data_IF_027074051079
#
_entry.id   IF_027074051079
#
_cell.length_a   1.000
_cell.length_b   1.000
_cell.length_c   1.000
_cell.angle_alpha   90.00
_cell.angle_beta   90.00
_cell.angle_gamma   90.00
#
_symmetry.space_group_name_H-M   'P 1'
#
loop_
_entity.id
_entity.type
_entity.pdbx_description
1 polymer ?
#
# COMPACT_ATOMS: atom_id res chain seq x y z
N UNK A 1 -8.65 -0.69 -25.11
CA UNK A 1 -8.78 -0.10 -24.33
C UNK A 1 -9.94 -1.22 -23.30
N UNK A 2 -10.50 -2.38 -24.32
CA UNK A 2 -11.37 -3.49 -23.75
C UNK A 2 -10.55 -4.52 -23.68
N UNK A 3 -9.34 -4.83 -23.73
CA UNK A 3 -8.08 -5.18 -23.80
C UNK A 3 -7.15 -5.85 -23.13
N UNK A 4 -7.55 -6.80 -22.26
CA UNK A 4 -6.13 -7.33 -21.56
C UNK A 4 -4.96 -8.13 -22.69
N UNK A 5 -3.63 -7.35 -22.28
CA UNK A 5 -2.69 -8.88 -22.62
C UNK A 5 -2.81 -10.12 -22.33
N UNK A 6 -2.87 -11.76 -23.42
CA UNK A 6 -2.76 -12.58 -22.44
C UNK A 6 -1.25 -12.93 -21.81
N UNK A 7 -1.33 -13.57 -20.82
CA UNK A 7 -0.40 -13.86 -19.55
C UNK A 7 -0.40 -15.39 -19.18
N UNK A 8 0.66 -15.84 -19.20
CA UNK A 8 0.77 -17.06 -18.64
C UNK A 8 0.94 -17.13 -17.19
N UNK A 9 0.69 -18.07 -16.36
CA UNK A 9 0.81 -18.10 -15.27
C UNK A 9 0.80 -19.54 -14.81
N UNK A 10 1.35 -20.12 -13.86
CA UNK A 10 1.82 -21.34 -13.13
C UNK A 10 0.56 -21.25 -11.84
N UNK A 11 -0.46 -22.36 -12.02
CA UNK A 11 -0.92 -22.64 -10.36
C UNK A 11 -0.12 -23.34 -9.29
N UNK A 12 -1.00 -23.90 -8.48
CA UNK A 12 0.07 -24.33 -6.80
C UNK A 12 0.41 -25.66 -7.22
N UNK A 13 -0.14 -26.39 -8.24
CA UNK A 13 0.25 -27.18 -8.72
C UNK A 13 1.50 -27.96 -10.01
N UNK A 14 1.98 -26.25 -10.14
CA UNK A 14 2.74 -25.87 -11.03
C UNK A 14 2.07 -26.38 -13.07
N UNK A 15 0.71 -26.37 -12.64
CA UNK A 15 0.01 -26.94 -14.01
C UNK A 15 -0.44 -25.42 -14.60
N UNK A 16 0.78 -24.87 -16.18
CA UNK A 16 0.52 -23.75 -16.59
C UNK A 16 -0.89 -23.80 -17.23
N UNK A 17 -0.98 -22.50 -16.80
CA UNK A 17 -2.54 -21.71 -17.40
C UNK A 17 -2.83 -20.45 -17.98
N UNK A 18 -3.47 -19.63 -18.74
CA UNK A 18 -3.53 -18.59 -19.53
C UNK A 18 -4.72 -17.69 -18.81
N UNK A 19 -4.72 -16.48 -18.44
CA UNK A 19 -5.94 -15.13 -18.36
C UNK A 19 -5.51 -14.29 -19.76
N UNK A 20 -6.91 -14.43 -20.63
CA UNK A 20 -7.23 -13.01 -21.79
C UNK A 20 -8.46 -12.88 -21.77
N UNK A 21 -8.82 -11.60 -22.78
CA UNK A 21 -9.54 -10.96 -22.77
C UNK A 21 -10.52 -12.15 -23.69
N UNK A 22 -11.98 -12.03 -23.76
CA UNK A 22 -12.50 -13.47 -23.99
C UNK A 22 -13.12 -12.30 -25.59
N UNK A 23 -13.80 -13.11 -26.87
CA UNK A 23 -13.59 -12.57 -27.92
C UNK A 23 -14.97 -13.33 -28.23
N UNK A 24 -16.05 -12.78 -29.37
CA UNK A 24 -17.03 -13.33 -30.21
C UNK A 24 -17.01 -14.96 -30.19
N UNK A 25 -15.76 -15.68 -30.63
CA UNK A 25 -15.37 -16.68 -30.89
C UNK A 25 -15.33 -17.57 -29.84
N UNK A 26 -15.36 -17.22 -28.78
CA UNK A 26 -14.90 -17.85 -27.67
C UNK A 26 -16.44 -18.20 -26.63
N UNK A 27 -17.75 -17.74 -27.49
CA UNK A 27 -18.90 -17.68 -27.10
C UNK A 27 -19.38 -18.88 -26.71
N UNK A 28 -19.13 -19.86 -27.66
CA UNK A 28 -19.58 -21.31 -28.02
C UNK A 28 -18.71 -21.87 -26.27
N UNK A 29 -17.30 -22.04 -26.06
CA UNK A 29 -16.73 -22.35 -25.08
C UNK A 29 -17.14 -21.55 -23.61
N UNK A 30 -17.19 -19.95 -23.45
CA UNK A 30 -17.84 -19.54 -22.20
C UNK A 30 -19.87 -20.24 -22.20
N UNK A 31 -20.09 -20.30 -23.24
CA UNK A 31 -21.01 -21.16 -22.49
C UNK A 31 -21.32 -22.08 -22.06
N UNK A 32 -20.49 -23.53 -22.63
CA UNK A 32 -20.67 -24.66 -22.00
C UNK A 32 -19.99 -24.84 -20.64
N UNK A 33 -18.51 -23.66 -20.45
CA UNK A 33 -18.72 -23.43 -19.11
C UNK A 33 -19.99 -22.95 -18.36
N UNK A 34 -20.02 -22.11 -18.49
CA UNK A 34 -21.18 -21.51 -17.72
C UNK A 34 -22.39 -22.22 -17.32
N UNK A 35 -23.21 -23.25 -18.39
CA UNK A 35 -23.93 -24.51 -18.38
C UNK A 35 -23.04 -25.69 -17.54
N UNK A 36 -21.74 -26.02 -17.25
CA UNK A 36 -21.56 -26.75 -16.25
C UNK A 36 -21.28 -26.08 -14.97
N UNK A 37 -21.01 -25.26 -14.94
CA UNK A 37 -21.16 -24.56 -13.90
C UNK A 37 -22.51 -24.79 -12.96
N UNK A 38 -23.76 -24.19 -13.54
CA UNK A 38 -24.66 -24.22 -13.00
C UNK A 38 -26.23 -25.11 -12.88
N UNK A 39 -25.17 -26.35 -14.07
CA UNK A 39 -25.95 -27.72 -13.99
C UNK A 39 -25.72 -28.68 -12.80
N UNK A 40 -24.48 -27.99 -12.08
CA UNK A 40 -23.69 -29.26 -11.50
C UNK A 40 -24.37 -29.25 -10.13
N UNK A 41 -25.13 -28.72 -9.16
CA UNK A 41 -26.01 -27.96 -8.29
C UNK A 41 -24.52 -27.95 -7.10
N UNK A 42 -23.62 -28.20 -7.84
CA UNK A 42 -21.69 -27.58 -7.20
C UNK A 42 -21.70 -25.97 -6.66
N UNK A 43 -22.33 -25.40 -7.27
CA UNK A 43 -22.31 -23.74 -6.88
C UNK A 43 -23.25 -23.24 -5.83
N UNK A 44 -22.97 -23.34 -4.42
CA UNK A 44 -24.01 -22.70 -3.78
C UNK A 44 -24.13 -21.06 -4.13
N UNK A 45 -23.05 -20.46 -4.40
CA UNK A 45 -22.80 -18.93 -4.18
C UNK A 45 -23.28 -18.54 -5.95
N UNK A 46 -23.74 -18.96 -6.51
CA UNK A 46 -24.45 -18.51 -7.98
C UNK A 46 -25.65 -17.86 -7.74
N UNK A 47 -26.16 -16.47 -8.18
CA UNK A 47 -27.55 -16.29 -7.95
C UNK A 47 -28.66 -16.66 -9.16
N UNK A 48 -27.96 -16.83 -10.19
CA UNK A 48 -28.44 -17.81 -11.37
C UNK A 48 -29.14 -19.13 -11.43
N UNK A 49 -30.09 -19.72 -11.17
CA UNK A 49 -30.57 -20.98 -11.12
C UNK A 49 -30.64 -21.66 -12.29
N UNK A 50 -30.30 -23.12 -12.18
CA UNK A 50 -30.25 -24.01 -13.40
C UNK A 50 -31.60 -24.17 -14.42
N UNK A 51 -32.62 -23.87 -13.59
CA UNK A 51 -33.57 -23.03 -14.49
C UNK A 51 -34.26 -22.03 -14.80
N UNK A 52 -33.20 -21.21 -14.93
CA UNK A 52 -33.32 -19.58 -15.44
C UNK A 52 -32.21 -19.51 -16.42
N UNK A 53 -31.26 -20.28 -16.62
CA UNK A 53 -30.02 -20.24 -17.35
C UNK A 53 -31.04 -20.72 -19.46
N UNK A 54 -31.21 -19.62 -19.72
CA UNK A 54 -31.50 -20.09 -20.77
C UNK A 54 -30.81 -19.15 -21.99
N UNK A 55 -29.52 -19.58 -21.74
CA UNK A 55 -28.61 -18.04 -22.55
C UNK A 55 -28.63 -18.99 -23.72
N UNK A 56 -28.82 -18.98 -25.44
CA UNK A 56 -28.44 -19.19 -26.08
C UNK A 56 -26.87 -18.65 -27.05
N UNK A 57 -26.30 -19.58 -27.95
CA UNK A 57 -24.80 -19.20 -28.29
C UNK A 57 -25.10 -17.56 -29.24
N UNK A 58 -26.34 -17.29 -29.49
CA UNK A 58 -26.23 -16.51 -29.97
C UNK A 58 -26.54 -14.77 -29.14
N UNK A 59 -27.01 -15.05 -28.07
CA UNK A 59 -27.25 -14.11 -27.10
C UNK A 59 -25.79 -13.83 -26.38
N UNK A 60 -24.92 -15.01 -25.99
CA UNK A 60 -23.66 -15.27 -25.63
C UNK A 60 -22.74 -14.53 -26.70
N UNK A 61 -22.79 -14.69 -27.40
CA UNK A 61 -22.11 -14.22 -28.75
C UNK A 61 -22.21 -12.32 -28.50
N UNK A 62 -23.31 -12.14 -28.85
CA UNK A 62 -23.72 -11.01 -28.68
C UNK A 62 -23.77 -9.68 -27.89
N UNK A 63 -23.45 -10.70 -26.34
CA UNK A 63 -22.92 -10.13 -25.02
C UNK A 63 -21.25 -9.94 -25.06
N UNK A 64 -20.87 -10.86 -25.05
CA UNK A 64 -19.29 -10.59 -25.57
C UNK A 64 -19.06 -9.50 -26.65
N UNK A 65 -19.74 -9.55 -27.57
CA UNK A 65 -19.52 -8.01 -28.73
C UNK A 65 -19.82 -7.00 -28.28
N UNK A 66 -20.95 -6.99 -27.12
CA UNK A 66 -21.03 -5.11 -26.37
C UNK A 66 -20.39 -4.98 -25.71
N UNK A 67 -19.86 -6.16 -24.59
CA UNK A 67 -18.59 -6.02 -24.02
C UNK A 67 -17.16 -5.58 -24.41
N UNK A 68 -16.98 -6.11 -25.57
CA UNK A 68 -15.86 -5.58 -26.34
C UNK A 68 -15.32 -4.32 -26.97
N UNK A 69 -16.74 -3.92 -27.03
CA UNK A 69 -16.80 -2.49 -27.65
C UNK A 69 -17.50 -1.42 -26.46
N UNK A 70 -17.24 -1.78 -25.48
CA UNK A 70 -17.59 -0.88 -24.07
C UNK A 70 -15.77 -0.64 -23.52
N UNK A 71 -15.52 0.65 -23.78
CA UNK A 71 -14.60 1.19 -22.88
C UNK A 71 -14.15 0.50 -21.57
N UNK A 72 -15.28 0.72 -20.47
CA UNK A 72 -15.25 0.26 -18.94
C UNK A 72 -15.65 -0.99 -18.87
N UNK A 73 -15.59 -2.03 -20.15
CA UNK A 73 -16.07 -3.15 -19.83
C UNK A 73 -14.88 -4.18 -20.10
N UNK A 74 -14.86 -5.36 -19.49
CA UNK A 74 -14.16 -6.41 -19.89
C UNK A 74 -14.51 -7.53 -19.39
N UNK A 75 -14.34 -9.28 -20.27
CA UNK A 75 -14.79 -10.10 -19.87
C UNK A 75 -13.31 -10.73 -20.00
N UNK A 76 -12.71 -11.47 -18.87
CA UNK A 76 -11.74 -12.12 -18.53
C UNK A 76 -11.95 -13.51 -18.64
N UNK A 77 -11.10 -14.36 -19.39
CA UNK A 77 -11.05 -16.06 -19.09
C UNK A 77 -9.85 -16.46 -18.82
N UNK A 78 -9.94 -17.66 -18.00
CA UNK A 78 -8.43 -18.81 -17.52
C UNK A 78 -9.12 -19.83 -18.30
N UNK A 79 -7.62 -20.41 -19.56
CA UNK A 79 -7.83 -21.18 -20.11
C UNK A 79 -6.80 -22.50 -19.64
N UNK A 80 -6.84 -23.50 -19.08
CA UNK A 80 -5.93 -24.88 -18.89
C UNK A 80 -6.06 -25.65 -20.07
N UNK A 81 -5.10 -26.01 -20.96
CA UNK A 81 -4.62 -26.58 -22.20
C UNK A 81 -5.67 -26.39 -23.04
N UNK A 82 -6.26 -25.07 -23.23
CA UNK A 82 -7.70 -24.98 -24.17
C UNK A 82 -9.32 -25.15 -24.05
N UNK A 83 -9.26 -25.58 -22.61
CA UNK A 83 -10.77 -25.00 -21.82
C UNK A 83 -10.55 -24.17 -20.62
N UNK A 84 -11.90 -23.47 -20.97
CA UNK A 84 -12.52 -22.48 -19.77
C UNK A 84 -12.41 -22.92 -18.75
N UNK A 85 -11.25 -22.65 -17.27
CA UNK A 85 -11.61 -23.20 -16.10
C UNK A 85 -12.11 -21.73 -14.96
N UNK A 86 -12.27 -20.67 -15.71
CA UNK A 86 -12.80 -19.65 -14.63
C UNK A 86 -13.14 -18.42 -15.96
N UNK A 87 -13.81 -17.42 -15.17
CA UNK A 87 -14.36 -16.48 -15.92
C UNK A 87 -14.28 -15.39 -14.84
N UNK A 88 -14.24 -14.13 -15.87
CA UNK A 88 -14.54 -12.82 -14.68
C UNK A 88 -14.92 -11.93 -15.69
N UNK A 89 -16.27 -11.21 -15.23
CA UNK A 89 -16.89 -10.09 -16.16
C UNK A 89 -16.67 -9.30 -15.20
N UNK A 90 -17.09 -7.70 -16.00
CA UNK A 90 -16.35 -6.20 -15.40
C UNK A 90 -17.37 -5.41 -15.78
N UNK A 91 -18.34 -4.76 -15.45
CA UNK A 91 -19.47 -3.55 -16.26
C UNK A 91 -18.99 -2.41 -15.34
N UNK A 92 -19.24 -1.35 -15.44
CA UNK A 92 -18.67 -0.15 -15.87
C UNK A 92 -20.31 0.38 -15.18
N UNK A 93 -20.96 1.21 -15.02
CA UNK A 93 -22.11 2.30 -14.83
C UNK A 93 -22.33 2.81 -16.10
N UNK A 94 -23.46 2.87 -16.76
CA UNK A 94 -24.23 3.48 -17.59
C UNK A 94 -24.24 4.84 -17.84
N UNK A 95 -24.44 5.29 -16.41
CA UNK A 95 -25.11 6.75 -16.25
C UNK A 95 -24.01 7.71 -16.38
N UNK A 96 -23.69 8.79 -16.52
CA UNK A 96 -22.42 9.81 -16.88
C UNK A 96 -21.74 9.67 -15.17
N UNK A 97 -22.70 9.72 -14.37
CA UNK A 97 -21.71 9.80 -13.07
C UNK A 97 -21.71 8.69 -12.53
N UNK A 98 -21.50 7.31 -12.85
CA UNK A 98 -21.66 6.17 -12.72
C UNK A 98 -20.27 5.78 -13.13
N UNK A 99 -20.38 6.41 -14.54
CA UNK A 99 -18.80 5.52 -15.76
C UNK A 99 -17.90 5.26 -14.93
N UNK A 100 -17.47 5.56 -14.05
CA UNK A 100 -16.28 5.90 -13.18
C UNK A 100 -15.76 4.71 -12.40
N UNK A 101 -16.92 4.15 -12.08
CA UNK A 101 -17.00 2.53 -10.83
C UNK A 101 -18.29 1.53 -11.95
N UNK A 102 -17.30 0.36 -11.46
CA UNK A 102 -18.68 -0.88 -11.93
C UNK A 102 -18.42 -2.48 -10.74
N UNK A 103 -19.26 -3.29 -11.42
CA UNK A 103 -18.81 -4.56 -10.36
C UNK A 103 -18.73 -5.60 -11.51
N UNK A 104 -17.99 -6.14 -10.91
CA UNK A 104 -17.52 -7.55 -11.19
C UNK A 104 -18.19 -8.73 -11.10
N UNK A 105 -18.69 -10.19 -11.75
CA UNK A 105 -18.78 -11.26 -11.69
C UNK A 105 -17.82 -12.18 -11.58
N UNK A 106 -17.02 -13.62 -10.61
CA UNK A 106 -15.95 -14.61 -11.02
C UNK A 106 -16.62 -15.72 -10.83
N UNK A 107 -16.17 -16.65 -11.68
CA UNK A 107 -16.02 -17.90 -10.83
C UNK A 107 -14.86 -18.60 -11.27
N UNK A 108 -15.26 -19.79 -10.57
CA UNK A 108 -13.49 -20.81 -10.49
C UNK A 108 -14.21 -21.82 -11.09
N UNK A 109 -14.14 -22.80 -11.75
CA UNK A 109 -14.11 -24.09 -11.63
C UNK A 109 -13.92 -25.23 -10.91
N UNK A 110 -14.86 -26.15 -10.31
CA UNK A 110 -15.06 -26.31 -8.85
C UNK A 110 -13.01 -27.32 -8.67
N UNK A 111 -13.01 -28.58 -9.69
CA UNK A 111 -11.58 -29.06 -9.81
C UNK A 111 -10.31 -27.89 -9.62
N UNK A 112 -10.66 -26.81 -10.30
CA UNK A 112 -9.69 -26.17 -10.21
C UNK A 112 -9.44 -24.89 -9.15
N UNK A 113 -10.35 -25.02 -7.77
CA UNK A 113 -10.39 -24.10 -6.81
C UNK A 113 -9.16 -24.33 -5.89
N UNK A 114 -9.03 -23.61 -5.16
CA UNK A 114 -7.89 -23.83 -3.98
C UNK A 114 -5.88 -23.50 -4.83
N UNK A 115 -6.68 -23.48 -5.80
CA UNK A 115 -5.18 -23.46 -6.76
C UNK A 115 -4.22 -21.74 -7.62
N UNK A 116 -5.10 -20.90 -7.25
CA UNK A 116 -4.69 -19.17 -7.35
C UNK A 116 -5.26 -19.02 -8.14
N UNK A 117 -6.04 -19.89 -9.42
CA UNK A 117 -6.95 -18.55 -10.61
C UNK A 117 -7.54 -17.44 -10.34
N UNK A 118 -8.74 -17.57 -9.56
CA UNK A 118 -9.52 -16.36 -8.84
C UNK A 118 -8.33 -15.56 -8.15
N UNK A 119 -7.22 -15.88 -8.11
CA UNK A 119 -6.64 -14.62 -7.68
C UNK A 119 -5.70 -13.71 -8.84
N UNK A 120 -5.47 -14.79 -9.51
CA UNK A 120 -5.16 -14.18 -11.27
C UNK A 120 -6.13 -13.65 -11.66
N UNK A 121 -6.78 -14.02 -12.01
CA UNK A 121 -8.51 -13.30 -12.09
C UNK A 121 -8.22 -11.82 -11.64
N UNK A 122 -8.81 -11.72 -10.58
CA UNK A 122 -9.16 -10.71 -9.87
C UNK A 122 -8.08 -9.59 -10.07
N UNK A 123 -6.72 -9.95 -9.85
CA UNK A 123 -5.35 -9.27 -10.22
C UNK A 123 -5.39 -8.49 -11.43
N UNK A 124 -5.71 -9.38 -12.58
CA UNK A 124 -5.85 -9.15 -14.05
C UNK A 124 -7.08 -8.16 -14.14
N UNK A 125 -7.72 -7.93 -13.43
CA UNK A 125 -9.53 -7.33 -13.32
C UNK A 125 -8.51 -5.77 -12.99
N UNK A 126 -7.88 -5.82 -11.80
CA UNK A 126 -7.87 -4.55 -11.20
C UNK A 126 -6.38 -4.02 -11.71
N UNK A 127 -5.45 -4.78 -12.42
CA UNK A 127 -4.59 -3.98 -13.23
C UNK A 127 -4.70 -3.56 -14.57
N UNK A 128 -5.77 -3.76 -15.13
CA UNK A 128 -6.54 -3.14 -16.09
C UNK A 128 -7.20 -2.24 -15.71
N UNK A 129 -8.17 -2.23 -14.89
CA UNK A 129 -8.91 -0.97 -14.34
C UNK A 129 -8.05 0.12 -14.18
N UNK A 130 -7.03 -0.47 -13.16
CA UNK A 130 -5.79 0.98 -12.85
C UNK A 130 -5.25 1.64 -14.44
N UNK A 131 -5.07 0.78 -14.89
CA UNK A 131 -4.16 1.72 -16.44
C UNK A 131 -5.22 1.66 -17.46
N UNK A 132 -6.94 1.59 -16.69
CA UNK A 132 -7.95 2.42 -17.81
C UNK A 132 -8.51 4.04 -17.49
N UNK A 133 -8.45 5.01 -18.27
CA UNK A 133 -8.28 6.32 -18.23
C UNK A 133 -9.83 6.15 -17.02
N UNK A 134 -10.86 5.19 -17.63
CA UNK A 134 -12.30 5.73 -17.25
C UNK A 134 -12.72 5.09 -15.79
N UNK A 135 -12.20 3.96 -15.25
CA UNK A 135 -12.50 3.38 -13.79
C UNK A 135 -11.39 3.99 -13.00
N UNK A 136 -11.97 4.79 -11.85
CA UNK A 136 -11.79 4.78 -10.53
C UNK A 136 -11.95 3.97 -9.16
N UNK A 137 -12.75 2.71 -9.38
CA UNK A 137 -13.45 2.02 -8.23
C UNK A 137 -14.19 0.66 -8.70
N UNK A 138 -13.31 -0.15 -8.62
CA UNK A 138 -13.97 -1.53 -8.69
C UNK A 138 -15.05 -2.28 -7.41
N UNK A 139 -16.22 -2.88 -7.43
CA UNK A 139 -17.27 -3.08 -6.39
C UNK A 139 -17.28 -4.39 -7.06
N UNK A 140 -18.25 -5.01 -5.82
CA UNK A 140 -18.59 -6.57 -5.68
C UNK A 140 -19.47 -6.54 -4.58
N UNK A 141 -20.12 -7.61 -5.14
CA UNK A 141 -21.14 -8.19 -3.74
C UNK A 141 -21.07 -9.79 -3.47
N UNK A 142 -21.00 -10.44 -1.85
CA UNK A 142 -20.58 -11.33 -2.24
C UNK A 142 -21.40 -11.94 -0.87
N UNK A 143 -21.96 -13.30 -1.06
CA UNK A 143 -22.62 -13.72 0.03
C UNK A 143 -21.70 -14.06 1.44
N UNK A 144 -22.16 -12.83 2.78
CA UNK A 144 -21.89 -13.55 4.03
C UNK A 144 -21.20 -15.09 4.25
N UNK A 145 -21.67 -15.87 3.87
CA UNK A 145 -21.18 -17.10 4.15
C UNK A 145 -19.99 -17.76 3.31
N UNK A 146 -19.44 -16.83 2.04
CA UNK A 146 -18.44 -17.10 0.88
C UNK A 146 -16.94 -16.75 1.99
N UNK A 147 -16.72 -17.34 3.12
CA UNK A 147 -15.52 -16.86 3.90
C UNK A 147 -14.27 -16.75 3.22
N UNK A 148 -14.02 -17.95 1.86
CA UNK A 148 -12.96 -18.03 1.17
C UNK A 148 -12.94 -16.63 0.30
N UNK A 149 -14.37 -16.57 -0.76
CA UNK A 149 -14.03 -14.68 -1.34
C UNK A 149 -13.85 -13.78 -0.84
N UNK A 150 -14.29 -13.72 0.62
CA UNK A 150 -14.75 -12.47 1.16
C UNK A 150 -13.03 -12.39 1.57
N UNK A 151 -12.13 -13.21 1.97
CA UNK A 151 -10.76 -13.65 2.46
C UNK A 151 -10.04 -13.39 1.27
N UNK A 152 -10.15 -13.61 0.02
CA UNK A 152 -9.47 -13.44 -1.22
C UNK A 152 -9.91 -11.90 -1.28
N UNK A 153 -10.74 -11.24 -1.68
CA UNK A 153 -10.99 -9.77 -1.75
C UNK A 153 -10.47 -9.29 -0.55
N UNK A 154 -10.62 -9.03 0.62
CA UNK A 154 -9.63 -8.27 1.62
C UNK A 154 -7.86 -8.16 1.18
N UNK A 155 -7.37 -9.47 0.92
CA UNK A 155 -6.12 -9.98 0.55
C UNK A 155 -5.81 -9.00 -0.82
N UNK A 156 -6.88 -8.94 -1.65
CA UNK A 156 -6.61 -7.45 -2.32
C UNK A 156 -6.61 -6.41 -2.12
N UNK A 157 -7.01 -6.03 -1.12
CA UNK A 157 -7.57 -4.45 -0.94
C UNK A 157 -8.77 -4.10 -0.44
N UNK A 158 -9.86 -5.32 -0.81
CA UNK A 158 -10.99 -4.61 -1.03
C UNK A 158 -11.70 -4.35 0.56
N UNK A 159 -12.30 -3.29 0.71
CA UNK A 159 -12.27 -2.96 2.15
C UNK A 159 -14.33 -3.20 2.09
N UNK A 160 -15.18 -3.80 3.27
CA UNK A 160 -16.63 -3.95 3.30
C UNK A 160 -16.98 -2.62 3.58
N UNK A 161 -18.21 -2.03 2.25
CA UNK A 161 -19.06 -0.39 2.56
C UNK A 161 -20.22 -1.03 2.72
N UNK A 162 -20.61 -2.16 2.70
CA UNK A 162 -22.14 -1.89 3.07
C UNK A 162 -22.55 -3.68 3.58
N UNK A 163 -23.51 -4.17 4.51
CA UNK A 163 -24.20 -4.88 4.82
C UNK A 163 -25.40 -5.44 4.73
N UNK A 164 -26.09 -5.98 4.07
CA UNK A 164 -27.58 -6.21 3.74
C UNK A 164 -28.10 -7.34 4.16
N UNK A 165 -28.92 -7.59 5.33
CA UNK A 165 -29.60 -8.78 5.87
C UNK A 165 -30.88 -9.07 5.09
N UNK A 166 -30.64 -10.36 5.34
CA UNK A 166 -31.89 -10.88 4.08
C UNK A 166 -32.16 -10.99 2.81
N UNK A 167 -30.89 -10.33 1.98
CA UNK A 167 -30.94 -9.92 1.07
C UNK A 167 -31.49 -10.82 -0.03
N UNK A 168 -30.92 -12.03 -0.31
CA UNK A 168 -31.14 -13.13 -1.16
C UNK A 168 -31.90 -13.91 -0.10
N UNK A 169 -32.89 -14.59 -0.79
CA UNK A 169 -33.86 -16.01 -0.94
C UNK A 169 -33.55 -16.59 -1.43
N UNK A 170 -32.78 -18.03 -0.95
CA UNK A 170 -33.26 -19.56 -1.70
C UNK A 170 -34.41 -20.24 -1.33
N UNK A 171 -34.96 -19.71 -1.02
CA UNK A 171 -36.56 -20.57 -1.02
C UNK A 171 -37.18 -20.29 0.20
N UNK A 172 -38.42 -21.07 0.27
CA UNK A 172 -39.10 -20.66 1.58
C UNK A 172 -38.80 -20.48 2.78
N UNK A 173 -38.94 -19.32 3.58
CA UNK A 173 -38.03 -18.93 4.58
C UNK A 173 -36.27 -18.99 4.73
N UNK A 174 -35.88 -19.26 3.56
CA UNK A 174 -34.28 -19.42 3.45
C UNK A 174 -33.90 -18.01 2.93
N UNK A 175 -33.03 -17.64 3.48
CA UNK A 175 -32.18 -16.42 2.87
C UNK A 175 -30.35 -16.75 3.22
N UNK A 176 -30.09 -15.67 2.97
CA UNK A 176 -28.58 -15.37 2.80
C UNK A 176 -28.51 -13.59 2.66
N UNK A 177 -27.47 -13.12 3.74
CA UNK A 177 -26.87 -12.05 4.03
C UNK A 177 -26.39 -11.43 2.66
N UNK A 178 -26.05 -10.45 2.40
CA UNK A 178 -24.87 -10.26 1.38
C UNK A 178 -24.42 -8.54 1.73
N UNK A 179 -22.53 -9.15 1.24
CA UNK A 179 -22.14 -8.11 1.87
C UNK A 179 -21.38 -7.24 0.61
N UNK A 180 -21.66 -5.88 0.41
CA UNK A 180 -20.99 -5.22 -0.88
C UNK A 180 -19.37 -4.88 -0.20
N UNK A 181 -18.52 -4.87 -1.18
CA UNK A 181 -16.61 -4.33 -0.90
C UNK A 181 -16.79 -3.78 -1.90
N UNK A 182 -15.71 -2.87 -1.79
CA UNK A 182 -15.44 -1.74 -2.69
C UNK A 182 -13.67 -1.58 -2.86
N UNK A 183 -13.28 -1.01 -3.72
CA UNK A 183 -11.74 -0.82 -3.79
C UNK A 183 -11.77 0.28 -4.66
N UNK A 184 -11.10 1.19 -4.58
CA UNK A 184 -10.83 2.65 -5.31
C UNK A 184 -8.99 2.22 -5.44
N UNK A 185 -9.21 2.62 -6.83
CA UNK A 185 -8.05 2.18 -7.15
C UNK A 185 -7.10 3.67 -7.77
N UNK A 186 -5.99 3.25 -7.43
CA UNK A 186 -4.64 4.68 -7.11
C UNK A 186 -4.17 4.63 -8.63
N UNK A 187 -4.23 5.21 -9.31
CA UNK A 187 -3.66 6.15 -10.83
C UNK A 187 -2.41 6.11 -11.13
N UNK A 188 -1.50 5.88 -12.07
CA UNK A 188 -0.19 5.97 -12.23
C UNK A 188 -0.20 7.27 -12.50
N UNK A 189 0.83 7.98 -11.62
CA UNK A 189 1.25 9.32 -11.93
C UNK A 189 0.14 10.10 -11.10
N UNK A 190 -0.90 10.34 -10.66
CA UNK A 190 -1.41 10.62 -9.57
C UNK A 190 -1.00 10.82 -8.34
N UNK A 191 -0.16 11.81 -7.69
CA UNK A 191 0.35 11.51 -6.49
C UNK A 191 -0.68 11.48 -5.29
N UNK A 192 -1.31 10.43 -4.78
CA UNK A 192 -2.73 10.20 -3.81
C UNK A 192 -2.21 11.02 -3.11
N UNK A 193 -3.08 11.98 -2.24
CA UNK A 193 -2.93 12.34 -0.77
C UNK A 193 -3.04 11.49 0.18
N UNK A 194 -2.51 10.25 -0.40
CA UNK A 194 -2.14 9.04 0.76
C UNK A 194 -0.96 8.56 0.91
N UNK A 195 0.12 8.79 0.17
CA UNK A 195 1.53 8.74 -0.31
C UNK A 195 2.02 9.39 1.20
N UNK A 196 2.38 8.04 1.79
CA UNK A 196 3.16 8.25 3.11
C UNK A 196 4.97 8.96 2.71
N UNK A 197 4.81 9.97 3.08
CA UNK A 197 6.10 10.68 3.00
C UNK A 197 6.46 11.29 4.17
N UNK A 198 7.89 11.12 4.25
CA UNK A 198 8.74 12.15 5.41
C UNK A 198 9.68 12.99 4.55
N UNK A 199 9.27 14.49 4.26
CA UNK A 199 10.68 15.45 3.86
C UNK A 199 11.36 15.77 4.80
N UNK A 200 12.63 15.27 4.70
CA UNK A 200 14.10 15.46 4.55
C UNK A 200 14.57 16.81 4.09
N UNK A 201 13.91 17.86 3.37
CA UNK A 201 14.80 19.25 3.39
C UNK A 201 15.45 18.88 1.67
N UNK A 202 16.29 18.32 1.16
CA UNK A 202 16.53 18.35 -0.06
C UNK A 202 15.76 17.04 -0.93
N UNK A 203 15.40 16.01 0.07
CA UNK A 203 15.70 14.78 -0.15
C UNK A 203 13.95 14.57 0.31
N UNK A 204 13.05 13.16 0.02
CA UNK A 204 11.97 13.03 0.33
C UNK A 204 11.92 11.23 0.69
N UNK A 205 12.01 10.89 2.15
CA UNK A 205 11.40 9.39 1.98
C UNK A 205 10.23 9.21 1.71
N UNK A 206 9.93 7.99 0.28
CA UNK A 206 8.32 7.52 0.44
C UNK A 206 9.05 5.73 -0.01
N UNK A 207 7.44 5.50 0.28
CA UNK A 207 7.28 3.86 -0.20
C UNK A 207 7.89 4.03 -1.93
N UNK A 208 8.64 2.55 -1.56
CA UNK A 208 9.17 2.35 -2.85
C UNK A 208 7.12 1.75 -3.90
N UNK A 209 7.65 2.54 -4.86
CA UNK A 209 6.90 1.97 -6.48
C UNK A 209 7.23 1.25 -7.44
N UNK A 210 6.69 0.59 -8.36
CA UNK A 210 7.22 -0.07 -9.24
C UNK A 210 7.71 0.52 -10.20
N UNK A 211 8.00 1.72 -10.57
CA UNK A 211 8.17 2.49 -11.14
C UNK A 211 9.83 2.44 -10.58
N UNK A 212 10.02 2.29 -9.18
CA UNK A 212 11.63 2.04 -9.18
C UNK A 212 12.09 1.10 -9.20
N UNK A 213 11.74 0.11 -9.89
CA UNK A 213 12.33 -1.32 -9.53
C UNK A 213 13.58 -0.82 -10.10
N UNK A 214 13.83 -0.77 -11.33
CA UNK A 214 14.81 -0.12 -12.15
C UNK A 214 15.79 0.16 -11.96
N UNK A 215 15.91 1.70 -10.80
CA UNK A 215 16.39 2.31 -10.23
C UNK A 215 17.48 1.59 -8.70
N UNK A 216 16.30 0.67 -8.63
CA UNK A 216 16.84 0.12 -6.94
C UNK A 216 17.15 -1.28 -7.81
N UNK A 217 16.77 -1.98 -8.69
CA UNK A 217 18.12 -3.23 -9.42
C UNK A 217 19.30 -2.35 -9.80
N UNK A 218 19.62 -1.34 -10.61
CA UNK A 218 20.71 -1.18 -10.83
C UNK A 218 21.44 -0.19 -9.84
N UNK A 219 20.81 0.08 -8.37
CA UNK A 219 21.25 0.51 -7.29
C UNK A 219 22.24 -0.45 -6.72
N UNK A 220 21.63 -1.46 -6.66
CA UNK A 220 22.40 -3.34 -6.05
C UNK A 220 23.10 -3.44 -6.23
N UNK A 221 23.15 -3.38 -7.90
CA UNK A 221 24.18 -3.87 -8.95
C UNK A 221 25.22 -2.98 -8.59
N UNK A 222 25.72 -1.72 -7.66
CA UNK A 222 26.76 -1.20 -7.96
C UNK A 222 27.89 -1.81 -7.54
N UNK A 223 29.49 -1.28 -7.36
CA UNK A 223 29.79 -2.25 -7.23
C UNK A 223 30.17 -1.78 -5.37
N UNK A 224 30.14 -0.67 -5.13
CA UNK A 224 30.54 0.07 -3.93
C UNK A 224 29.40 -0.39 -3.07
N UNK A 225 28.29 -0.96 -3.71
CA UNK A 225 26.36 -1.46 -2.43
C UNK A 225 27.18 -2.80 -2.50
N UNK A 226 27.53 -3.73 -3.43
CA UNK A 226 27.82 -5.15 -3.48
C UNK A 226 28.76 -5.38 -2.22
N UNK A 227 29.65 -4.26 -1.92
CA UNK A 227 31.18 -4.62 -1.08
C UNK A 227 30.55 -4.76 0.29
N UNK A 228 29.06 -4.27 1.02
CA UNK A 228 28.65 -4.15 2.37
C UNK A 228 27.36 -5.10 2.22
N UNK A 229 26.49 -5.14 1.01
CA UNK A 229 25.42 -5.93 1.04
C UNK A 229 25.14 -6.58 -0.27
N UNK A 230 26.31 -7.68 -0.62
CA UNK A 230 25.55 -8.17 -1.37
C UNK A 230 24.89 -9.32 -1.53
N UNK A 231 24.11 -9.20 -0.65
CA UNK A 231 22.83 -10.12 -0.68
C UNK A 231 21.84 -9.45 -1.13
N UNK A 232 21.50 -8.10 -1.24
CA UNK A 232 20.75 -7.48 -1.82
C UNK A 232 20.89 -7.39 -3.56
N UNK A 233 22.05 -7.98 -4.18
CA UNK A 233 21.77 -8.25 -5.63
C UNK A 233 20.67 -9.42 -6.16
N UNK A 234 19.84 -9.12 -6.38
CA UNK A 234 18.83 -10.58 -6.66
C UNK A 234 18.44 -10.25 -7.87
N UNK A 235 17.92 -11.36 -8.42
CA UNK A 235 17.09 -10.60 -10.15
C UNK A 235 16.37 -9.89 -9.94
N UNK A 236 15.94 -9.38 -10.89
CA UNK A 236 14.67 -8.36 -11.21
C UNK A 236 13.31 -9.16 -10.59
N UNK A 237 12.81 -9.93 -10.90
CA UNK A 237 11.72 -10.59 -11.21
C UNK A 237 11.70 -11.21 -9.28
N UNK A 238 12.68 -11.40 -8.85
CA UNK A 238 12.82 -12.05 -7.23
C UNK A 238 12.36 -10.28 -6.48
N UNK A 239 13.26 -9.39 -6.84
CA UNK A 239 12.78 -8.00 -6.70
C UNK A 239 11.76 -7.56 -6.29
N UNK A 240 11.01 -7.28 -7.82
CA UNK A 240 9.34 -6.96 -7.80
C UNK A 240 8.57 -7.49 -6.80
N UNK A 241 8.95 -9.70 -6.94
CA UNK A 241 7.97 -10.20 -5.93
C UNK A 241 8.46 -9.59 -4.35
N UNK A 242 9.91 -9.12 -4.01
CA UNK A 242 9.91 -8.56 -2.95
C UNK A 242 8.94 -6.95 -2.17
N UNK A 243 9.18 -6.54 -3.69
CA UNK A 243 9.11 -5.37 -3.03
C UNK A 243 6.98 -5.30 -2.95
N UNK A 244 6.38 -5.63 -3.56
CA UNK A 244 5.08 -6.28 -4.30
C UNK A 244 4.63 -6.81 -2.68
N UNK A 245 5.19 -8.09 -2.50
CA UNK A 245 4.46 -8.42 -1.50
C UNK A 245 5.24 -8.99 -0.04
N UNK A 246 6.30 -8.43 -0.26
CA UNK A 246 6.90 -8.14 1.08
C UNK A 246 6.93 -6.48 1.70
N UNK A 247 8.13 -5.72 1.00
CA UNK A 247 8.25 -4.49 1.55
C UNK A 247 6.71 -3.63 1.45
N UNK A 248 6.23 -3.40 0.45
CA UNK A 248 5.24 -2.59 0.53
C UNK A 248 3.78 -2.90 1.51
N UNK A 249 3.74 -4.56 1.99
CA UNK A 249 2.86 -5.00 2.78
C UNK A 249 3.26 -4.91 4.48
N UNK A 250 4.83 -4.66 4.66
CA UNK A 250 5.25 -4.49 5.72
C UNK A 250 5.07 -3.04 6.47
N UNK A 251 5.15 -1.81 4.97
CA UNK A 251 4.94 -0.54 5.32
C UNK A 251 3.78 -0.66 5.47
N UNK A 252 2.88 -0.93 5.18
CA UNK A 252 1.04 -1.06 5.17
C UNK A 252 1.44 -1.31 6.64
N UNK A 253 1.39 -2.21 6.76
CA UNK A 253 1.12 -3.03 8.49
C UNK A 253 1.85 -1.91 9.77
N UNK A 254 3.36 -1.15 9.35
CA UNK A 254 3.62 -0.17 10.08
C UNK A 254 2.79 0.09 10.18
N UNK A 255 2.26 1.42 9.17
CA UNK A 255 1.93 2.39 9.36
C UNK A 255 0.19 2.09 9.97
N UNK A 256 -0.26 1.33 9.84
CA UNK A 256 -1.42 0.85 10.42
C UNK A 256 -1.09 0.79 11.64
N UNK A 257 -0.35 0.35 12.57
CA UNK A 257 0.05 -0.03 13.80
C UNK A 257 0.50 1.73 14.58
N UNK A 258 1.31 2.74 13.73
CA UNK A 258 1.19 3.76 13.66
C UNK A 258 -0.11 4.55 14.15
N UNK A 259 -0.81 4.04 13.29
CA UNK A 259 -2.19 4.81 13.35
C UNK A 259 -3.63 3.87 14.36
N UNK A 260 -2.94 3.15 14.57
CA UNK A 260 -3.89 2.30 16.29
C UNK A 260 -3.21 2.71 17.19
N UNK A 261 -2.06 3.05 17.46
CA UNK A 261 -1.50 3.02 18.60
C UNK A 261 -0.13 2.97 18.85
N UNK A 262 0.55 3.18 18.14
CA UNK A 262 2.09 4.17 17.97
C UNK A 262 2.76 2.62 17.85
N UNK A 263 2.56 1.19 17.97
CA UNK A 263 3.31 0.24 18.54
C UNK A 263 3.96 -0.37 17.46
N UNK A 264 4.72 -0.43 17.57
CA UNK A 264 5.62 -0.70 15.59
C UNK A 264 6.55 -2.15 15.62
N UNK A 265 6.85 -2.66 17.14
CA UNK A 265 7.32 -3.46 17.53
C UNK A 265 8.68 -4.23 16.05
N UNK A 266 8.14 -5.43 15.67
CA UNK A 266 9.08 -6.26 14.72
C UNK A 266 9.00 -5.40 13.53
N UNK A 267 8.19 -4.50 12.99
CA UNK A 267 7.48 -4.24 11.73
C UNK A 267 8.61 -3.59 11.18
N UNK A 268 8.70 -3.37 10.24
CA UNK A 268 10.28 -3.01 9.29
C UNK A 268 9.12 -1.70 8.49
N UNK A 269 10.16 -0.95 8.14
CA UNK A 269 9.67 0.35 7.59
C UNK A 269 10.72 0.80 6.50
N UNK A 270 10.63 0.50 5.24
CA UNK A 270 11.51 0.88 4.00
C UNK A 270 11.03 1.63 3.19
N UNK A 271 11.87 2.87 3.05
CA UNK A 271 11.97 3.97 1.89
C UNK A 271 12.56 3.98 1.02
N UNK A 272 12.42 4.84 -0.03
CA UNK A 272 13.10 5.25 -0.85
C UNK A 272 13.63 6.44 -0.22
N UNK A 273 14.54 7.07 -1.22
CA UNK A 273 15.03 8.19 -0.50
C UNK A 273 15.32 9.06 -2.10
N UNK A 274 14.29 9.93 -1.80
CA UNK A 274 14.06 10.98 -3.52
C UNK A 274 14.73 11.94 -3.81
N UNK A 275 15.42 11.96 -4.31
CA UNK A 275 15.98 13.25 -4.77
C UNK A 275 14.72 14.61 -5.33
N UNK A 276 14.22 15.99 -4.96
CA UNK A 276 13.26 16.54 -4.68
C UNK A 276 13.01 17.18 -6.09
N UNK A 277 14.20 17.85 -6.50
CA UNK A 277 14.60 18.35 -7.88
C UNK A 277 14.44 17.83 -8.84
N UNK A 278 14.52 16.71 -8.90
CA UNK A 278 14.31 15.72 -10.28
C UNK A 278 13.50 14.85 -10.21
N UNK A 279 12.93 14.55 -8.59
CA UNK A 279 11.91 12.68 -8.61
C UNK A 279 12.91 11.40 -8.94
N UNK A 280 14.08 11.88 -8.40
CA UNK A 280 15.22 10.41 -8.80
C UNK A 280 15.28 9.49 -7.91
N UNK A 281 15.52 8.47 -7.88
CA UNK A 281 15.22 7.70 -6.95
C UNK A 281 16.78 7.47 -7.00
N UNK A 282 17.58 7.76 -5.32
CA UNK A 282 19.27 7.68 -4.88
C UNK A 282 19.40 6.96 -4.03
N UNK A 283 18.43 6.01 -4.09
CA UNK A 283 18.79 5.59 -2.64
C UNK A 283 17.70 5.18 -1.77
N UNK A 284 18.17 4.14 -0.38
CA UNK A 284 16.89 3.69 0.42
C UNK A 284 17.40 4.30 2.17
N UNK A 285 16.54 4.19 2.94
CA UNK A 285 16.87 4.58 4.09
C UNK A 285 15.82 3.52 4.80
N UNK A 286 16.25 2.60 5.79
CA UNK A 286 15.17 1.96 6.08
C UNK A 286 15.47 1.69 7.91
N UNK A 287 14.10 0.75 8.56
CA UNK A 287 14.66 0.48 9.84
C UNK A 287 13.47 -0.95 10.06
N UNK A 288 14.54 -1.23 11.24
CA UNK A 288 13.96 -2.75 11.27
C UNK A 288 14.64 -3.82 12.52
N UNK A 289 15.04 -4.87 12.74
CA UNK A 289 15.16 -5.53 14.04
C UNK A 289 16.45 -5.68 13.35
N UNK A 290 17.58 -5.86 14.22
CA UNK A 290 18.74 -6.35 14.05
C UNK A 290 19.13 -7.50 15.20
N UNK A 291 18.30 -8.73 15.05
CA UNK A 291 18.76 -9.65 16.14
C UNK A 291 20.04 -10.22 16.63
N UNK A 292 21.13 -9.91 16.02
CA UNK A 292 22.53 -9.96 16.34
C UNK A 292 22.97 -9.27 17.75
N UNK A 293 22.33 -8.12 18.09
CA UNK A 293 22.33 -6.80 18.67
C UNK A 293 21.11 -7.34 20.07
N UNK A 294 21.54 -7.11 21.63
CA UNK A 294 20.78 -6.85 22.59
C UNK A 294 19.50 -6.29 22.07
N UNK A 295 18.48 -6.36 22.46
CA UNK A 295 17.28 -5.91 23.09
C UNK A 295 17.24 -4.20 23.81
N UNK A 296 16.80 -3.37 23.68
CA UNK A 296 16.58 -2.72 22.38
C UNK A 296 17.30 -2.92 20.91
N UNK A 297 16.72 -3.44 19.86
CA UNK A 297 17.79 -3.67 18.90
C UNK A 297 17.34 -3.35 17.20
N UNK A 298 15.95 -2.33 17.65
CA UNK A 298 15.99 -1.53 16.28
C UNK A 298 16.90 -0.93 15.82
N UNK A 299 17.40 -1.09 14.32
CA UNK A 299 18.52 -0.54 13.66
C UNK A 299 17.96 0.39 12.52
N UNK A 300 18.47 1.42 12.29
CA UNK A 300 18.56 2.07 10.87
C UNK A 300 19.46 1.92 9.92
N UNK A 301 18.85 1.42 8.73
CA UNK A 301 20.04 1.06 6.98
C UNK A 301 19.86 1.78 6.37
N UNK A 302 20.90 1.99 5.53
CA UNK A 302 20.27 2.69 4.68
C UNK A 302 21.73 2.15 3.32
N UNK A 303 21.37 3.10 2.30
CA UNK A 303 22.42 2.81 0.70
C UNK A 303 22.23 3.74 -0.26
N UNK A 304 23.27 4.21 -0.80
CA UNK A 304 22.85 5.43 -1.36
C UNK A 304 23.64 5.61 -3.12
N UNK A 305 23.15 5.50 -4.01
CA UNK A 305 23.63 5.66 -5.28
C UNK A 305 25.47 6.53 -5.30
N UNK A 306 26.60 6.13 -5.88
CA UNK A 306 27.96 6.60 -6.19
C UNK A 306 27.39 7.64 -6.43
N UNK A 307 26.95 8.18 -7.57
CA UNK A 307 26.66 9.38 -8.14
C UNK A 307 25.79 11.03 -7.24
N UNK A 308 25.26 9.92 -5.89
CA UNK A 308 24.78 11.23 -4.77
C UNK A 308 25.54 10.95 -3.69
N UNK A 309 27.09 10.99 -3.51
CA UNK A 309 27.20 10.50 -2.14
C UNK A 309 28.35 11.72 -2.06
N UNK A 310 28.02 12.07 -0.75
CA UNK A 310 29.23 13.64 -0.54
C UNK A 310 28.48 14.80 -0.45
N UNK A 311 26.70 14.24 -0.69
CA UNK A 311 25.90 15.55 -0.63
C UNK A 311 24.87 16.04 0.40
N UNK A 312 25.09 14.88 1.18
CA UNK A 312 24.60 14.96 3.14
C UNK A 312 23.28 14.74 2.96
N UNK A 313 22.84 13.92 1.72
CA UNK A 313 21.20 12.83 1.26
C UNK A 313 20.92 12.18 2.86
N UNK A 314 22.36 11.16 2.86
CA UNK A 314 22.19 10.37 3.95
C UNK A 314 22.22 10.89 4.93
N UNK A 315 22.76 12.01 5.36
CA UNK A 315 22.27 12.43 7.06
C UNK A 315 20.76 13.00 6.83
N UNK A 316 20.18 13.40 6.00
CA UNK A 316 18.90 13.71 5.75
C UNK A 316 17.91 12.97 6.02
N UNK A 317 17.86 11.82 5.12
CA UNK A 317 17.51 10.69 5.62
C UNK A 317 17.54 10.14 6.63
N UNK A 318 18.36 9.62 6.60
CA UNK A 318 18.64 9.11 8.70
C UNK A 318 17.83 10.16 9.97
N UNK A 319 18.18 11.28 9.44
CA UNK A 319 17.43 12.18 10.11
C UNK A 319 16.02 12.53 10.67
N UNK A 320 15.37 12.29 9.64
CA UNK A 320 13.86 12.50 9.11
C UNK A 320 13.07 11.04 9.67
N UNK A 321 14.22 9.88 8.96
CA UNK A 321 13.51 8.64 9.58
C UNK A 321 13.44 8.31 11.28
N UNK A 322 14.48 8.84 11.70
CA UNK A 322 14.74 8.75 12.99
C UNK A 322 13.73 9.94 13.79
N UNK A 323 13.55 11.09 13.51
CA UNK A 323 12.47 11.70 13.99
C UNK A 323 11.23 11.40 13.46
N UNK A 324 10.71 11.07 12.67
CA UNK A 324 9.56 9.85 12.51
C UNK A 324 9.00 9.06 13.40
N UNK A 325 10.15 7.98 13.75
CA UNK A 325 10.11 6.96 14.66
C UNK A 325 10.09 7.80 16.12
N UNK A 326 10.75 8.52 16.46
CA UNK A 326 10.40 8.91 18.03
C UNK A 326 9.45 9.69 18.03
N UNK A 327 8.65 10.19 17.23
CA UNK A 327 7.76 11.26 17.29
C UNK A 327 6.03 10.26 17.08
N UNK A 328 6.18 9.35 16.46
CA UNK A 328 4.95 8.85 15.80
C UNK A 328 4.68 7.28 16.48
N UNK A 329 5.98 7.14 17.34
CA UNK A 329 5.55 5.65 17.57
C UNK A 329 6.29 5.47 19.00
N UNK A 330 6.62 3.64 19.55
CA UNK A 330 7.12 3.19 20.77
C UNK A 330 8.65 3.41 20.85
N UNK A 331 9.15 3.67 19.55
CA UNK A 331 10.61 3.60 19.55
C UNK A 331 11.22 4.38 20.56
N UNK A 332 12.04 3.58 21.75
CA UNK A 332 12.46 4.26 22.44
C UNK A 332 14.30 4.69 22.26
N UNK A 333 14.75 3.25 21.24
CA UNK A 333 16.01 3.74 21.17
C UNK A 333 16.30 3.31 19.67
N UNK A 334 16.87 3.71 18.93
CA UNK A 334 17.75 3.09 17.70
C UNK A 334 19.15 2.88 18.01
N UNK A 335 19.83 1.84 16.51
CA UNK A 335 20.53 1.17 16.51
C UNK A 335 21.60 1.46 15.29
N UNK A 336 22.76 1.32 14.93
CA UNK A 336 23.56 1.57 14.30
C UNK A 336 24.54 0.56 13.86
N UNK A 337 24.80 -0.48 13.12
CA UNK A 337 25.99 -0.98 12.87
C UNK A 337 26.37 -0.47 11.68
N UNK A 338 27.93 -0.43 11.64
CA UNK A 338 28.66 -0.30 10.39
C UNK A 338 30.20 -1.12 10.47
N UNK A 339 30.50 -2.28 9.79
CA UNK A 339 31.75 -2.46 9.35
C UNK A 339 32.81 -1.73 9.43
N UNK A 340 33.85 -2.16 10.58
CA UNK A 340 35.10 -1.10 11.23
C UNK A 340 35.31 -0.51 9.57
N UNK A 341 35.85 -1.22 8.50
CA UNK A 341 36.58 -0.31 7.30
C UNK A 341 35.70 0.16 6.67
N UNK A 342 34.19 0.52 6.78
CA UNK A 342 33.27 1.34 6.17
C UNK A 342 33.25 2.56 6.63
N UNK A 343 34.87 3.17 6.94
CA UNK A 343 35.06 4.86 7.00
C UNK A 343 33.65 5.53 6.69
N UNK A 344 33.20 5.23 5.60
CA UNK A 344 32.26 6.27 5.18
C UNK A 344 30.77 6.74 6.19
N UNK A 345 30.53 5.07 6.27
CA UNK A 345 29.04 4.64 6.97
C UNK A 345 29.11 5.49 8.66
N UNK A 346 30.68 4.95 8.75
CA UNK A 346 30.66 5.27 10.29
C UNK A 346 31.08 6.83 10.52
N UNK A 347 31.21 7.28 9.46
CA UNK A 347 31.20 9.49 9.73
C UNK A 347 29.92 9.63 9.77
N UNK A 348 29.07 8.67 8.71
CA UNK A 348 27.48 9.61 8.63
C UNK A 348 26.92 9.23 10.01
N UNK A 349 27.14 8.19 10.92
CA UNK A 349 26.51 7.82 11.62
C UNK A 349 27.30 8.91 13.10
N UNK A 350 28.32 8.63 12.98
CA UNK A 350 28.79 9.65 13.98
C UNK A 350 28.19 11.24 13.76
N UNK A 351 28.05 11.49 12.56
CA UNK A 351 27.64 13.03 11.90
C UNK A 351 26.37 13.15 12.76
N UNK A 352 25.38 11.96 12.52
CA UNK A 352 23.81 12.21 13.42
C UNK A 352 23.80 11.96 14.89
N UNK A 353 25.15 11.92 15.82
CA UNK A 353 25.70 11.57 16.86
C UNK A 353 25.03 10.61 17.88
N UNK A 354 24.84 9.61 16.91
CA UNK A 354 24.88 8.03 17.13
C UNK A 354 26.30 7.71 18.24
N UNK A 355 25.59 7.09 19.51
CA UNK A 355 26.86 7.26 20.35
C UNK A 355 27.38 5.61 19.96
N UNK A 356 29.07 5.77 19.99
CA UNK A 356 29.88 4.83 19.90
C UNK A 356 29.15 3.67 21.23
N UNK A 357 28.74 2.40 21.41
CA UNK A 357 28.88 1.52 22.09
C UNK A 357 30.16 0.89 22.57
N UNK A 358 30.28 -0.13 21.23
CA UNK A 358 31.84 -1.00 21.12
C UNK A 358 31.89 -1.44 20.05
N UNK A 359 32.99 -2.12 19.98
CA UNK A 359 32.96 -3.46 18.58
C UNK A 359 32.23 -4.39 18.81
N UNK A 360 31.37 -5.08 17.53
CA UNK A 360 31.18 -6.26 18.06
C UNK A 360 31.28 -7.02 16.68
N UNK A 361 31.18 -8.53 16.84
CA UNK A 361 31.73 -9.41 16.08
C UNK A 361 30.50 -10.55 15.12
N UNK A 362 30.02 -10.17 14.30
CA UNK A 362 29.01 -10.97 13.25
C UNK A 362 29.79 -11.78 12.07
N UNK A 363 29.53 -12.54 11.72
CA UNK A 363 29.74 -13.78 10.65
C UNK A 363 31.03 -13.02 10.01
N UNK A 364 32.35 -13.42 11.14
CA UNK A 364 33.96 -13.14 11.26
C UNK A 364 34.31 -11.84 10.69
N UNK A 365 33.06 -10.80 10.74
CA UNK A 365 33.45 -9.23 10.36
C UNK A 365 33.15 -8.50 12.07
N UNK A 366 34.00 -7.33 12.19
CA UNK A 366 33.86 -6.48 12.91
C UNK A 366 33.24 -5.31 12.96
N UNK A 367 32.26 -4.76 13.47
CA UNK A 367 31.61 -3.84 13.16
C UNK A 367 31.45 -2.85 14.71
N UNK A 368 31.52 -1.73 14.66
CA UNK A 368 31.51 -0.71 15.53
C UNK A 368 29.68 -0.43 15.00
N UNK A 369 29.26 -0.46 16.98
CA UNK A 369 28.04 -0.57 17.15
C UNK A 369 27.78 0.60 17.40
N UNK A 370 26.57 1.60 17.36
CA UNK A 370 26.31 2.71 17.89
C UNK A 370 24.92 2.72 18.26
N UNK A 371 24.47 3.55 19.15
CA UNK A 371 22.82 3.87 19.73
C UNK A 371 22.99 5.34 19.58
N UNK A 372 21.35 5.67 19.64
CA UNK A 372 20.39 6.77 19.44
C UNK A 372 19.29 6.76 20.74
N UNK A 373 19.27 7.19 21.41
CA UNK A 373 17.64 7.32 22.54
C UNK A 373 16.79 8.24 21.82
N UNK A 374 15.65 8.31 22.63
CA UNK A 374 14.58 9.29 22.52
C UNK A 374 14.96 10.47 23.03
N UNK A 375 15.75 10.02 24.31
CA UNK A 375 16.26 11.34 25.41
C UNK A 375 16.67 11.98 24.70
N UNK A 376 18.06 11.85 24.00
CA UNK A 376 18.77 12.25 23.30
C UNK A 376 18.40 13.25 22.44
N UNK A 377 17.14 12.49 21.63
CA UNK A 377 16.26 13.43 20.72
C UNK A 377 15.42 14.30 21.01
N UNK A 378 15.21 13.94 22.46
CA UNK A 378 14.22 15.22 22.81
C UNK A 378 15.26 16.50 23.45
N UNK A 379 16.23 16.18 23.94
CA UNK A 379 17.07 16.88 24.37
C UNK A 379 17.80 17.75 23.39
N UNK A 380 18.04 17.51 21.98
CA UNK A 380 18.84 17.95 21.01
C UNK A 380 17.56 18.74 20.51
N UNK A 381 16.82 18.19 20.44
CA UNK A 381 15.45 19.31 19.83
C UNK A 381 15.36 20.25 20.51
N UNK A 382 15.21 20.48 22.05
CA UNK A 382 14.82 21.41 22.82
C UNK A 382 15.92 22.34 23.33
N UNK A 383 17.14 21.91 23.07
CA UNK A 383 18.68 22.47 23.50
C UNK A 383 18.98 23.23 22.02
N UNK A 384 18.94 23.12 20.84
CA UNK A 384 19.66 23.10 19.95
C UNK A 384 18.87 23.93 18.87
N UNK A 385 17.39 23.83 19.17
CA UNK A 385 16.11 24.08 18.06
C UNK A 385 16.54 23.33 16.87
N UNK A 386 16.33 22.27 17.11
CA UNK A 386 16.79 20.88 15.85
C UNK A 386 14.85 20.91 15.85
N UNK A 387 14.59 21.60 14.46
CA UNK A 387 13.07 21.82 13.80
C UNK A 387 13.08 21.53 12.25
N UNK A 388 12.22 20.49 11.95
CA UNK A 388 12.00 19.92 11.09
C UNK A 388 11.90 20.72 9.62
N UNK A 389 12.37 20.66 8.62
CA UNK A 389 11.63 22.05 7.36
C UNK A 389 10.17 22.50 7.44
N UNK A 390 9.54 21.49 7.34
CA UNK A 390 7.76 22.03 7.85
C UNK A 390 8.02 22.93 9.05
N UNK A 391 8.73 22.63 10.08
CA UNK A 391 8.93 23.63 11.06
C UNK A 391 9.06 24.68 11.31
N UNK A 392 10.25 24.54 10.39
CA UNK A 392 10.81 25.73 9.96
C UNK A 392 10.47 26.72 8.28
N UNK A 393 9.72 26.43 7.92
CA UNK A 393 8.39 26.42 7.24
C UNK A 393 7.40 27.23 7.85
N UNK A 394 7.03 26.60 8.91
CA UNK A 394 5.62 27.37 9.31
C UNK A 394 6.01 28.51 10.73
N UNK A 395 7.54 28.38 11.37
CA UNK A 395 7.92 29.56 11.73
C UNK A 395 8.00 30.68 10.62
N UNK A 396 8.79 30.78 9.38
CA UNK A 396 8.95 31.65 8.56
C UNK A 396 7.76 32.00 7.86
N UNK A 397 6.36 31.28 7.95
CA UNK A 397 5.10 31.86 8.05
C UNK A 397 4.35 32.62 9.05
N UNK A 398 5.12 32.16 10.14
CA UNK A 398 4.37 33.03 11.19
C UNK A 398 5.18 33.95 11.98
N UNK A 399 6.60 34.06 11.60
CA UNK A 399 7.47 35.16 11.67
C UNK A 399 7.22 36.15 10.53
N UNK A 400 6.87 36.24 9.46
CA UNK A 400 6.14 36.83 8.56
C UNK A 400 4.82 37.41 8.68
N UNK A 401 4.47 36.71 8.94
CA UNK A 401 2.79 36.93 9.76
C UNK A 401 2.91 38.36 11.09
N UNK A 402 4.06 38.58 11.74
CA UNK A 402 4.41 39.34 12.88
C UNK A 402 4.08 38.58 14.38
N UNK A 403 3.90 37.10 14.14
CA UNK A 403 3.96 36.54 15.31
C UNK A 403 5.39 36.19 16.61
N UNK A 404 5.65 36.78 17.08
CA UNK A 404 6.79 36.49 17.84
C UNK A 404 6.78 35.33 18.40
N UNK A 405 7.96 34.59 18.49
CA UNK A 405 8.12 33.16 19.20
C UNK A 405 8.09 33.18 20.85
N UNK A 406 6.93 32.63 21.24
CA UNK A 406 6.91 32.00 22.33
C UNK A 406 7.17 30.47 22.65
N UNK A 407 7.97 29.86 23.15
CA UNK A 407 7.79 28.82 23.24
C UNK A 407 6.29 27.78 23.71
N UNK A 408 5.57 27.41 22.94
CA UNK A 408 4.52 26.50 22.57
C UNK A 408 4.56 24.91 22.39
N UNK A 409 4.94 24.24 23.44
CA UNK A 409 4.27 22.62 23.34
C UNK A 409 2.77 22.76 22.22
N UNK A 410 3.19 22.58 21.22
CA UNK A 410 1.81 22.47 20.39
C UNK A 410 1.76 20.97 20.29
N UNK A 411 0.06 20.69 21.34
CA UNK A 411 -0.89 20.34 20.69
C UNK A 411 -1.05 20.68 19.14
N UNK A 412 -0.99 19.01 18.13
CA UNK A 412 -1.65 19.16 16.66
C UNK A 412 -3.09 20.45 16.33
N UNK A 413 -2.63 21.30 15.40
CA UNK A 413 -3.81 21.98 14.98
C UNK A 413 -3.78 21.64 13.58
N UNK A 414 -4.72 21.35 12.14
CA UNK A 414 -4.38 21.03 11.12
C UNK A 414 -6.31 21.80 11.12
N UNK A 415 -6.45 23.25 10.51
CA UNK A 415 -8.18 23.21 9.82
C UNK A 415 -8.22 23.06 8.20
N UNK A 416 -9.12 21.53 8.12
CA UNK A 416 -10.19 22.06 8.10
C UNK A 416 -10.89 20.17 8.26
N UNK A 417 -11.80 20.07 9.43
CA UNK A 417 -13.19 19.69 9.19
C UNK A 417 -13.24 18.37 10.50
N UNK A 418 -14.18 19.46 11.86
CA UNK A 418 -14.89 18.86 12.27
C UNK A 418 -15.55 17.28 12.77
N UNK A 419 -14.40 17.48 13.91
CA UNK A 419 -15.26 16.64 14.64
C UNK A 419 -16.25 16.47 15.81
N UNK A 420 -17.71 15.72 15.36
CA UNK A 420 -19.04 15.80 16.41
C UNK A 420 -18.31 14.47 17.29
N UNK A 421 -18.83 15.08 18.41
CA UNK A 421 -19.01 14.15 20.49
C UNK A 421 -19.51 15.35 21.17
N UNK A 422 -20.52 15.31 21.36
CA UNK A 422 -21.76 15.27 22.78
C UNK A 422 -21.68 16.96 23.35
N UNK A 423 -22.24 17.63 22.79
CA UNK A 423 -23.17 18.54 24.19
C UNK A 423 -22.12 19.90 24.00
N UNK A 424 -22.37 21.26 23.58
CA UNK A 424 -22.45 22.39 24.30
C UNK A 424 -21.18 23.07 22.93
N UNK A 425 -21.53 23.71 22.29
CA UNK A 425 -20.63 24.86 21.41
C UNK A 425 -20.34 26.15 22.44
N UNK A 426 -19.13 26.06 23.00
CA UNK A 426 -19.15 27.62 24.12
C UNK A 426 -17.93 28.13 23.29
N UNK A 427 -18.34 29.39 22.93
CA UNK A 427 -17.37 30.54 22.59
C UNK A 427 -16.53 30.91 23.23
N UNK A 428 -15.02 31.11 22.80
CA UNK A 428 -14.10 31.82 24.12
C UNK A 428 -14.19 33.16 23.23
N UNK A 429 -14.37 34.11 24.27
CA UNK A 429 -14.11 35.82 23.72
C UNK A 429 -13.14 36.09 24.99
N UNK A 430 -12.23 37.08 24.43
CA UNK A 430 -11.37 37.98 25.12
C UNK A 430 -12.00 39.27 25.24
N UNK A 431 -12.19 39.63 26.65
CA UNK A 431 -12.52 40.87 26.61
C UNK A 431 -10.85 42.03 26.72
N UNK A 432 -11.30 43.03 26.52
CA UNK A 432 -10.60 44.34 26.30
C UNK A 432 -8.93 44.11 27.58
N UNK A 433 -9.45 43.16 28.48
CA UNK A 433 -8.38 43.17 29.64
C UNK A 433 -7.59 42.23 29.41
N UNK A 434 -7.86 41.14 28.08
CA UNK A 434 -7.23 39.95 27.91
C UNK A 434 -7.38 38.80 28.75
N UNK A 435 -8.68 38.71 29.20
CA UNK A 435 -8.78 37.40 30.65
C UNK A 435 -10.17 36.80 29.85
N UNK A 436 -9.96 35.31 29.75
CA UNK A 436 -10.60 34.68 29.29
C UNK A 436 -12.26 34.84 29.75
N UNK A 437 -13.12 34.85 28.84
CA UNK A 437 -14.28 34.39 29.38
C UNK A 437 -14.94 33.25 28.43
N UNK A 438 -16.17 31.93 29.29
CA UNK A 438 -16.70 31.28 28.47
C UNK A 438 -17.73 31.86 28.41
N UNK A 439 -18.35 31.75 27.07
CA UNK A 439 -19.90 32.15 26.64
C UNK A 439 -20.79 31.22 26.20
N UNK A 440 -21.74 30.24 26.97
CA UNK A 440 -22.01 28.92 26.04
C UNK A 440 -23.66 29.29 26.00
N UNK A 441 -23.63 29.51 24.15
CA UNK A 441 -25.01 29.94 23.93
C UNK A 441 -26.15 28.88 23.82
N UNK A 442 -26.92 28.59 24.38
CA UNK A 442 -27.86 27.84 24.10
C UNK A 442 -28.85 27.86 23.07
N UNK A 443 -28.82 26.92 21.75
CA UNK A 443 -29.62 27.35 20.31
C UNK A 443 -30.16 25.33 19.93
#
# INVERSE_FOLDING_TARGET
>A
MGHFKTMKFFDKHNQEFEIRSASPNDAQQILKYSQELFLSDSEPYLLTTTEEFNVTLEQECSWIESMEKKPGSIILMAEVQGEVVGLLDFNNGHKRRMVHTGEFGMSVRYDHRGRGIGKVLLRSLIDWATENPLIEKVNLDVFATNDRAISLYQSMGFIQESFRKNHIKLGDGEYIDLIGMGLILEKPGVISEKDFIIDCGDILLREYKVEDLDALCALTQQPEIKEFLPDWDVPKEQRLDWLINYETVDNQRFLEAVAKDGYVEDICLRLGIILKETGEFIGWCCSGMKEELPAPNREIMYAISAAHRNKGYVTQAVGGMMQYLFENTNVEQLNAIALIRNISSNRVIQKIRFEFVNTIKIDDESYNWYKFTKQTYIHMRDSTGFRSPSEQELISVLESNGYENKPFATKYYSDHAIAIGDHYACRVSMNIDNEMQYICDSW
#
